data_IF_152432344748
#
_entry.id   IF_152432344748
#
_cell.length_a   1.000
_cell.length_b   1.000
_cell.length_c   1.000
_cell.angle_alpha   90.00
_cell.angle_beta   90.00
_cell.angle_gamma   90.00
#
_symmetry.space_group_name_H-M   'P 1'
#
loop_
_entity.id
_entity.type
_entity.pdbx_description
1 polymer ?
#
# COMPACT_ATOMS: atom_id res chain seq x y z
N UNK A 1 11.13 24.68 -61.68
CA UNK A 1 11.01 24.86 -60.10
C UNK A 1 10.66 22.94 -59.75
N UNK A 2 11.70 22.60 -58.93
CA UNK A 2 11.35 21.19 -58.25
C UNK A 2 9.99 20.83 -57.43
N UNK A 3 9.25 19.87 -57.80
CA UNK A 3 8.31 19.53 -57.12
C UNK A 3 8.34 18.98 -56.06
N UNK A 4 8.32 19.71 -54.32
CA UNK A 4 8.31 19.46 -52.88
C UNK A 4 7.67 18.01 -53.11
N UNK A 5 7.65 16.75 -52.68
CA UNK A 5 7.83 15.37 -52.28
C UNK A 5 6.67 15.46 -51.07
N UNK A 6 5.71 14.58 -51.39
CA UNK A 6 5.24 14.48 -50.18
C UNK A 6 5.78 14.44 -48.65
N UNK A 7 5.55 15.49 -47.71
CA UNK A 7 6.38 15.33 -46.14
C UNK A 7 5.85 14.13 -45.13
N UNK A 8 6.73 13.57 -45.11
CA UNK A 8 6.30 11.95 -44.37
C UNK A 8 5.82 12.47 -43.10
N UNK A 9 4.47 12.33 -42.80
CA UNK A 9 4.18 12.40 -41.11
C UNK A 9 4.77 11.64 -40.40
N UNK A 10 4.88 12.45 -39.13
CA UNK A 10 5.37 12.36 -38.17
C UNK A 10 5.53 10.64 -37.61
N UNK A 11 6.18 10.32 -37.04
CA UNK A 11 6.33 8.36 -36.48
C UNK A 11 5.60 8.78 -35.41
N UNK A 12 4.06 8.01 -35.36
CA UNK A 12 2.98 8.04 -34.23
C UNK A 12 3.81 7.37 -32.84
N UNK A 13 3.40 8.95 -32.12
CA UNK A 13 3.83 8.65 -30.24
C UNK A 13 3.15 6.67 -30.06
N UNK A 14 4.35 6.14 -29.83
CA UNK A 14 4.48 5.35 -29.20
C UNK A 14 3.62 4.57 -28.33
N UNK A 15 2.24 4.08 -28.49
CA UNK A 15 1.26 4.00 -27.71
C UNK A 15 1.92 3.54 -26.37
N UNK A 16 1.72 4.39 -25.35
CA UNK A 16 2.12 4.41 -23.69
C UNK A 16 0.96 3.05 -23.59
N UNK A 17 1.56 1.67 -22.94
CA UNK A 17 0.55 0.24 -23.01
C UNK A 17 -0.10 0.67 -21.45
N UNK A 18 -0.97 0.19 -21.40
CA UNK A 18 -1.80 -0.02 -19.87
C UNK A 18 -1.83 -0.80 -19.14
N UNK A 19 -2.51 -0.28 -18.03
CA UNK A 19 -2.60 -1.07 -16.83
C UNK A 19 -4.18 -1.91 -16.35
N UNK A 20 -3.78 -3.05 -16.69
CA UNK A 20 -5.60 -4.06 -16.57
C UNK A 20 -5.84 -4.03 -14.73
N UNK A 21 -7.03 -3.59 -14.52
CA UNK A 21 -7.50 -4.00 -13.22
C UNK A 21 -8.16 -4.31 -13.11
N UNK A 22 -8.33 -5.67 -12.42
CA UNK A 22 -8.97 -6.80 -12.52
C UNK A 22 -9.66 -6.49 -11.25
N UNK A 23 -11.07 -5.86 -11.48
CA UNK A 23 -11.76 -5.83 -9.56
C UNK A 23 -12.09 -7.08 -9.98
N UNK A 24 -12.77 -7.64 -8.63
CA UNK A 24 -12.91 -9.04 -7.92
C UNK A 24 -13.58 -8.78 -7.25
N UNK A 25 -14.44 -7.20 -6.66
CA UNK A 25 -15.27 -6.82 -5.19
C UNK A 25 -16.38 -6.38 -5.80
N UNK A 26 -17.68 -6.79 -6.26
CA UNK A 26 -18.81 -6.78 -6.40
C UNK A 26 -19.51 -5.99 -5.07
N UNK A 27 -19.00 -5.95 -3.92
CA UNK A 27 -19.89 -5.12 -3.05
C UNK A 27 -19.76 -3.66 -2.97
N UNK A 28 -20.82 -3.06 -3.04
CA UNK A 28 -20.80 -1.80 -2.48
C UNK A 28 -20.31 -0.92 -1.51
N UNK A 29 -20.20 -1.74 -0.30
CA UNK A 29 -19.35 -1.33 0.61
C UNK A 29 -18.25 -1.23 0.73
N UNK A 30 -17.12 -2.26 0.38
CA UNK A 30 -15.81 -2.91 0.26
C UNK A 30 -15.47 -2.43 -0.95
N UNK A 31 -15.90 -2.22 -2.25
CA UNK A 31 -15.58 -1.65 -3.68
C UNK A 31 -14.54 -0.75 -3.54
N UNK A 32 -13.98 -0.06 -4.07
CA UNK A 32 -12.92 1.16 -4.37
C UNK A 32 -11.36 0.29 -5.84
N UNK A 33 -12.00 0.28 -6.60
CA UNK A 33 -10.71 0.14 -7.87
C UNK A 33 -9.98 1.26 -7.47
N UNK A 34 -10.71 2.17 -7.05
CA UNK A 34 -10.06 3.71 -7.89
C UNK A 34 -8.98 3.73 -6.52
N UNK A 35 -8.88 3.06 -5.22
CA UNK A 35 -8.13 3.37 -4.08
C UNK A 35 -6.95 2.59 -4.49
N UNK A 36 -6.81 1.40 -5.77
CA UNK A 36 -5.99 0.76 -5.70
C UNK A 36 -4.84 1.73 -6.86
N UNK A 37 -5.42 2.37 -7.97
CA UNK A 37 -5.17 3.57 -8.80
C UNK A 37 -4.10 4.98 -7.82
N UNK A 38 -4.71 4.78 -7.42
CA UNK A 38 -4.41 6.13 -6.16
C UNK A 38 -3.24 5.70 -5.16
N UNK A 39 -3.11 4.47 -4.97
CA UNK A 39 -2.00 4.04 -3.78
C UNK A 39 -1.17 3.38 -5.03
N UNK A 40 -1.06 2.82 -6.01
CA UNK A 40 -0.19 2.13 -6.68
C UNK A 40 0.18 3.67 -8.00
N UNK A 41 -0.05 4.67 -7.93
CA UNK A 41 0.15 6.02 -8.98
C UNK A 41 1.48 5.96 -9.18
N UNK A 42 2.08 5.69 -10.54
CA UNK A 42 3.23 6.09 -11.16
C UNK A 42 2.69 7.28 -12.17
N UNK A 43 3.85 8.27 -11.69
CA UNK A 43 3.93 9.48 -12.89
C UNK A 43 3.94 9.40 -13.99
N UNK A 44 4.46 7.73 -14.23
CA UNK A 44 4.80 7.56 -15.87
C UNK A 44 3.93 6.33 -16.64
N UNK A 45 3.35 6.02 -15.82
CA UNK A 45 2.85 4.67 -16.58
C UNK A 45 1.18 5.44 -17.01
N UNK A 46 0.94 4.20 -18.22
CA UNK A 46 -0.30 4.37 -19.13
C UNK A 46 -1.49 4.14 -18.16
N UNK A 47 -2.78 4.69 -19.37
CA UNK A 47 -3.97 4.70 -18.79
C UNK A 47 -4.39 3.34 -18.00
N UNK A 48 -4.66 3.05 -17.35
CA UNK A 48 -5.63 1.90 -16.52
C UNK A 48 -7.03 2.08 -16.84
N UNK A 49 -6.93 0.90 -17.38
CA UNK A 49 -8.47 -0.20 -17.81
C UNK A 49 -8.86 -0.64 -16.56
N UNK A 50 -9.99 -0.82 -16.12
CA UNK A 50 -10.98 -1.02 -15.54
C UNK A 50 -11.76 -2.40 -16.45
N UNK A 51 -11.59 -3.79 -15.43
CA UNK A 51 -12.26 -4.88 -15.86
C UNK A 51 -13.04 -5.59 -14.35
N UNK A 52 -14.46 -5.42 -14.50
CA UNK A 52 -15.24 -6.26 -13.47
C UNK A 52 -15.68 -7.77 -14.06
N UNK A 53 -14.36 -8.36 -13.29
CA UNK A 53 -14.28 -10.05 -13.30
C UNK A 53 -15.89 -10.62 -13.07
N UNK A 54 -16.34 -10.73 -11.83
CA UNK A 54 -17.96 -10.75 -12.08
C UNK A 54 -18.87 -10.76 -13.53
N UNK A 55 -18.94 -9.57 -13.70
CA UNK A 55 -19.36 -9.42 -15.05
C UNK A 55 -18.97 -10.00 -16.52
N UNK A 56 -17.61 -10.64 -16.30
CA UNK A 56 -17.04 -11.21 -17.16
C UNK A 56 -16.16 -10.41 -17.96
N UNK A 57 -15.41 -9.69 -17.56
CA UNK A 57 -14.81 -8.41 -18.46
C UNK A 57 -13.04 -9.07 -18.30
N UNK A 58 -12.77 -8.85 -18.87
CA UNK A 58 -11.10 -9.45 -18.96
C UNK A 58 -10.33 -9.24 -20.35
N UNK A 59 -8.87 -8.61 -20.30
CA UNK A 59 -8.25 -7.97 -21.63
C UNK A 59 -8.29 -9.27 -22.51
N UNK A 60 -8.17 -8.58 -23.74
CA UNK A 60 -8.31 -9.20 -24.67
C UNK A 60 -6.90 -10.03 -25.01
N UNK A 61 -6.55 -11.21 -25.40
CA UNK A 61 -5.21 -11.88 -25.78
C UNK A 61 -4.74 -10.70 -26.77
N UNK A 62 -5.09 -10.65 -27.73
CA UNK A 62 -4.86 -9.55 -28.68
C UNK A 62 -3.92 -8.02 -27.87
N UNK A 63 -4.92 -7.70 -26.97
CA UNK A 63 -3.84 -6.79 -26.04
C UNK A 63 -2.95 -7.13 -25.22
N UNK A 64 -2.68 -8.10 -24.64
CA UNK A 64 -1.56 -8.97 -24.23
C UNK A 64 -0.48 -9.03 -25.23
N UNK A 65 -0.62 -10.19 -26.27
CA UNK A 65 0.64 -9.65 -27.07
C UNK A 65 0.64 -9.05 -27.95
N UNK A 66 0.00 -7.51 -28.18
CA UNK A 66 0.47 -6.50 -28.41
C UNK A 66 1.64 -5.75 -27.86
N UNK A 67 1.68 -6.20 -26.33
CA UNK A 67 2.05 -5.00 -25.11
C UNK A 67 0.72 -3.91 -24.88
N UNK A 68 -0.20 -3.94 -26.15
CA UNK A 68 -1.25 -2.61 -25.58
C UNK A 68 -1.38 -3.28 -24.18
N UNK A 69 -2.04 -4.21 -23.17
CA UNK A 69 -1.78 -4.47 -21.83
C UNK A 69 -0.53 -5.38 -21.29
N UNK A 70 0.32 -4.17 -20.79
CA UNK A 70 1.78 -4.61 -20.09
C UNK A 70 1.71 -5.17 -18.76
N UNK A 71 0.70 -4.92 -18.16
CA UNK A 71 0.66 -5.20 -16.68
C UNK A 71 -0.75 -5.58 -16.04
N UNK A 72 -1.11 -6.16 -15.06
CA UNK A 72 -2.62 -6.49 -14.55
C UNK A 72 -2.15 -6.26 -13.11
N UNK A 73 -3.27 -5.84 -12.69
CA UNK A 73 -3.64 -5.47 -11.26
C UNK A 73 -4.58 -6.30 -10.99
N UNK A 74 -4.41 -7.31 -9.79
CA UNK A 74 -6.01 -8.13 -9.37
C UNK A 74 -6.20 -7.46 -8.14
N UNK A 75 -7.24 -7.48 -8.11
CA UNK A 75 -7.70 -6.58 -6.12
C UNK A 75 -8.38 -7.44 -5.45
N UNK A 76 -8.26 -7.27 -4.19
CA UNK A 76 -8.93 -8.09 -2.87
C UNK A 76 -10.26 -7.97 -3.01
N UNK A 77 -11.13 -9.14 -2.77
CA UNK A 77 -12.35 -9.41 -2.84
C UNK A 77 -12.80 -9.64 -1.53
N UNK A 78 -14.36 -9.82 -0.87
CA UNK A 78 -14.95 -10.54 0.22
C UNK A 78 -15.17 -12.05 -0.25
N UNK A 79 -14.85 -12.48 -1.30
CA UNK A 79 -14.97 -13.90 -2.06
C UNK A 79 -14.37 -14.89 -1.60
N UNK A 80 -14.20 -15.79 -1.40
CA UNK A 80 -13.10 -16.91 -0.77
C UNK A 80 -12.74 -17.17 -2.19
N UNK A 81 -11.76 -17.66 -2.62
CA UNK A 81 -11.15 -18.75 -4.20
C UNK A 81 -11.64 -19.96 -4.02
N UNK A 82 -12.28 -20.03 -3.02
CA UNK A 82 -12.81 -21.34 -2.79
C UNK A 82 -14.11 -21.94 -3.68
N UNK A 83 -15.29 -20.56 -3.63
CA UNK A 83 -16.57 -20.54 -3.92
C UNK A 83 -16.24 -20.48 -5.49
N UNK A 84 -15.05 -21.27 -6.27
CA UNK A 84 -15.41 -21.07 -7.45
C UNK A 84 -16.38 -21.60 -8.40
N UNK A 85 -16.94 -22.72 -7.96
CA UNK A 85 -18.18 -23.70 -8.20
C UNK A 85 -19.43 -22.81 -8.17
N UNK A 86 -19.52 -21.91 -7.54
CA UNK A 86 -20.59 -20.65 -6.84
C UNK A 86 -20.30 -19.88 -8.12
N UNK A 87 -19.41 -19.51 -8.55
CA UNK A 87 -18.99 -17.91 -8.84
C UNK A 87 -17.77 -18.19 -10.21
N UNK A 88 -19.02 -18.91 -11.44
CA UNK A 88 -17.68 -19.07 -12.37
C UNK A 88 -17.08 -17.96 -13.12
N UNK A 89 -16.91 -16.69 -12.69
CA UNK A 89 -15.89 -15.68 -13.25
C UNK A 89 -14.54 -16.06 -12.64
N UNK A 90 -14.93 -16.84 -11.52
CA UNK A 90 -13.10 -17.14 -10.72
C UNK A 90 -12.54 -18.61 -11.58
N UNK A 91 -13.07 -19.32 -12.14
CA UNK A 91 -12.72 -20.18 -13.02
C UNK A 91 -12.11 -19.16 -14.06
N UNK A 92 -12.70 -18.11 -14.80
CA UNK A 92 -11.92 -17.48 -15.78
C UNK A 92 -10.88 -16.83 -14.98
N UNK A 93 -11.10 -16.25 -14.39
CA UNK A 93 -9.87 -15.38 -13.41
C UNK A 93 -8.49 -16.25 -13.53
N UNK A 94 -8.67 -17.78 -12.70
CA UNK A 94 -7.62 -18.67 -13.48
C UNK A 94 -7.32 -18.95 -14.47
N UNK A 95 -7.82 -19.08 -15.21
CA UNK A 95 -6.99 -19.68 -16.30
C UNK A 95 -6.32 -18.06 -16.95
N UNK A 96 -7.03 -17.22 -17.08
CA UNK A 96 -6.94 -15.95 -17.16
C UNK A 96 -5.03 -15.46 -16.29
N UNK A 97 -5.25 -16.08 -15.65
CA UNK A 97 -3.59 -15.56 -14.27
C UNK A 97 -2.72 -17.18 -14.34
N UNK A 98 -3.18 -18.07 -15.18
CA UNK A 98 -2.14 -19.23 -15.50
C UNK A 98 -2.05 -18.79 -17.08
N UNK A 99 -2.68 -17.86 -17.63
CA UNK A 99 -1.81 -17.94 -19.18
C UNK A 99 -0.90 -16.57 -18.86
N UNK A 100 -1.29 -15.73 -18.18
CA UNK A 100 -0.14 -14.55 -17.48
C UNK A 100 0.67 -15.52 -17.48
N UNK A 101 0.89 -15.94 -16.36
CA UNK A 101 2.11 -16.71 -15.74
C UNK A 101 2.89 -17.55 -16.73
N UNK A 102 2.15 -18.23 -17.74
CA UNK A 102 2.75 -18.97 -18.56
C UNK A 102 3.70 -18.36 -19.95
N UNK A 103 3.05 -16.80 -20.14
CA UNK A 103 2.95 -16.37 -21.01
C UNK A 103 4.76 -15.28 -20.56
N UNK A 104 4.82 -15.29 -19.39
CA UNK A 104 6.24 -14.47 -18.68
C UNK A 104 6.42 -12.90 -19.15
N UNK A 105 5.58 -12.55 -19.88
CA UNK A 105 6.06 -11.55 -20.51
C UNK A 105 4.85 -9.98 -19.46
N UNK A 106 4.08 -10.18 -19.38
CA UNK A 106 3.18 -9.34 -18.39
C UNK A 106 3.00 -9.58 -16.84
N UNK A 107 3.13 -8.41 -16.14
CA UNK A 107 3.49 -7.95 -15.39
C UNK A 107 1.99 -8.35 -14.41
N UNK A 108 2.17 -9.35 -13.36
CA UNK A 108 0.97 -9.53 -12.53
C UNK A 108 0.89 -9.06 -10.80
N UNK A 109 0.03 -8.03 -10.39
CA UNK A 109 0.48 -7.34 -9.13
C UNK A 109 -1.29 -8.48 -7.89
N UNK A 110 -1.31 -9.03 -7.26
CA UNK A 110 -2.37 -9.47 -6.55
C UNK A 110 -2.35 -9.19 -5.15
N UNK A 111 -3.35 -8.45 -5.00
CA UNK A 111 -3.86 -8.41 -3.37
C UNK A 111 -4.77 -8.95 -2.61
N UNK A 112 -4.75 -9.41 -1.38
CA UNK A 112 -5.61 -10.11 -1.07
C UNK A 112 -6.23 -11.53 -1.25
N UNK A 113 -7.69 -11.20 -1.88
CA UNK A 113 -7.94 -12.56 -3.11
C UNK A 113 -7.49 -12.63 -3.94
N UNK A 114 -6.55 -11.14 -4.69
CA UNK A 114 -5.85 -11.76 -6.07
C UNK A 114 -4.42 -12.01 -5.62
N UNK A 115 -3.72 -12.22 -4.51
CA UNK A 115 -2.98 -13.35 -3.97
C UNK A 115 -2.76 -14.58 -3.67
N UNK A 116 -3.87 -15.04 -3.42
CA UNK A 116 -4.55 -16.01 -3.13
C UNK A 116 -5.07 -16.60 -4.67
N UNK A 117 -5.74 -15.95 -5.86
CA UNK A 117 -6.39 -16.36 -7.05
C UNK A 117 -5.23 -16.44 -7.26
N UNK A 118 -3.53 -16.05 -7.48
CA UNK A 118 -2.36 -16.42 -7.97
C UNK A 118 -1.98 -17.83 -7.79
N UNK A 119 -1.98 -17.75 -6.32
CA UNK A 119 -1.61 -19.02 -5.68
C UNK A 119 -2.79 -20.52 -6.36
N UNK A 120 -3.62 -20.22 -5.96
CA UNK A 120 -4.78 -21.23 -6.68
C UNK A 120 -4.39 -21.58 -8.14
N UNK A 121 -4.03 -20.67 -8.87
CA UNK A 121 -3.93 -20.98 -10.58
C UNK A 121 -2.81 -21.63 -10.45
N UNK A 122 -1.89 -21.55 -9.48
CA UNK A 122 -0.65 -22.89 -9.47
C UNK A 122 -0.42 -23.56 -8.53
N UNK A 123 -1.56 -23.83 -8.21
CA UNK A 123 -2.27 -25.20 -7.84
C UNK A 123 -1.93 -25.37 -6.04
N UNK A 124 -1.52 -23.95 -5.32
CA UNK A 124 -1.50 -24.19 -4.26
C UNK A 124 -3.21 -24.16 -3.55
N UNK A 125 -2.97 -24.22 -2.15
CA UNK A 125 -4.43 -24.53 -1.39
C UNK A 125 -4.67 -23.32 -0.52
N UNK A 126 -5.66 -22.87 -0.46
CA UNK A 126 -6.39 -21.59 0.25
C UNK A 126 -7.57 -22.34 1.30
N UNK A 127 -6.81 -21.79 2.72
CA UNK A 127 -7.30 -22.46 4.04
C UNK A 127 -7.95 -21.45 4.87
N UNK A 128 -8.52 -21.18 5.82
CA UNK A 128 -8.71 -20.89 7.00
C UNK A 128 -7.17 -20.40 7.77
N UNK A 129 -6.93 -19.13 7.89
CA UNK A 129 -5.78 -17.98 8.82
C UNK A 129 -5.96 -19.03 9.99
N UNK A 130 -4.90 -19.59 10.47
CA UNK A 130 -4.08 -20.25 11.79
C UNK A 130 -5.02 -19.63 12.94
N UNK A 131 -5.88 -18.24 12.86
CA UNK A 131 -6.70 -17.80 14.15
C UNK A 131 -8.33 -18.81 13.78
N UNK A 132 -8.62 -19.13 12.98
CA UNK A 132 -9.91 -19.52 12.19
C UNK A 132 -11.12 -18.07 12.58
N UNK A 133 -10.63 -17.03 12.85
CA UNK A 133 -11.55 -15.48 12.88
C UNK A 133 -10.94 -14.83 11.58
N UNK A 134 -11.49 -13.92 11.42
CA UNK A 134 -11.18 -12.77 10.41
C UNK A 134 -10.63 -12.05 11.48
N UNK A 135 -9.25 -11.75 10.17
CA UNK A 135 -7.87 -11.05 11.08
C UNK A 135 -8.13 -9.37 10.30
N UNK A 136 -8.33 -8.36 10.69
CA UNK A 136 -8.75 -7.40 10.77
C UNK A 136 -7.44 -6.36 11.40
N UNK A 137 -6.76 -5.77 10.96
CA UNK A 137 -5.75 -4.75 11.84
C UNK A 137 -4.61 -4.53 11.17
N UNK A 138 -3.30 -4.29 12.18
CA UNK A 138 -1.82 -4.07 11.60
C UNK A 138 -1.51 -5.48 11.99
N UNK A 139 -1.08 -6.18 11.16
CA UNK A 139 0.64 -7.16 11.25
C UNK A 139 1.48 -7.19 11.13
N UNK A 140 2.28 -7.27 12.39
CA UNK A 140 4.14 -7.38 11.60
C UNK A 140 4.53 -8.62 11.08
N UNK A 141 4.62 -8.48 10.00
CA UNK A 141 5.35 -9.11 8.86
C UNK A 141 6.52 -9.49 8.77
N UNK A 142 7.32 -10.32 8.86
CA UNK A 142 8.48 -11.15 9.06
C UNK A 142 9.20 -11.20 7.15
N UNK A 143 10.35 -10.07 6.76
CA UNK A 143 10.72 -10.05 5.49
C UNK A 143 11.54 -11.73 5.40
N UNK A 144 11.29 -12.04 4.33
CA UNK A 144 12.48 -13.46 4.26
C UNK A 144 13.32 -12.65 3.63
N UNK A 145 14.41 -13.81 3.58
CA UNK A 145 16.09 -12.97 3.00
C UNK A 145 16.07 -12.53 1.55
N UNK A 146 14.97 -13.29 0.34
CA UNK A 146 15.16 -13.03 -0.59
C UNK A 146 14.48 -11.66 -1.34
N UNK A 147 13.08 -11.08 -0.32
CA UNK A 147 12.60 -9.52 -0.01
C UNK A 147 13.54 -8.82 0.68
N UNK A 148 14.47 -8.83 1.18
CA UNK A 148 15.59 -8.19 1.75
C UNK A 148 16.91 -8.08 0.70
N UNK A 149 17.03 -9.29 0.06
CA UNK A 149 17.74 -8.81 -1.43
C UNK A 149 17.41 -8.12 -2.28
N UNK A 150 16.34 -7.79 -2.43
CA UNK A 150 15.40 -7.39 -4.10
C UNK A 150 15.88 -5.80 -3.67
N UNK A 151 15.95 -5.47 -5.18
CA UNK A 151 16.33 -4.38 -5.42
C UNK A 151 15.79 -3.06 -4.86
N UNK A 152 14.20 -2.96 -5.64
CA UNK A 152 13.35 -2.55 -5.34
C UNK A 152 13.34 -2.03 -3.45
N UNK A 153 13.17 -3.14 -2.94
CA UNK A 153 12.86 -3.51 -1.77
C UNK A 153 13.71 -2.40 -0.87
N UNK A 154 14.73 -2.76 -1.04
CA UNK A 154 16.32 -2.15 -0.73
C UNK A 154 16.11 -0.52 -1.15
N UNK A 155 15.88 -0.18 -2.13
CA UNK A 155 15.31 1.08 -2.25
C UNK A 155 14.33 1.71 -1.54
N UNK A 156 13.10 0.75 -1.77
CA UNK A 156 12.16 1.70 -0.86
C UNK A 156 12.38 1.75 0.43
N UNK A 157 13.40 0.76 0.94
CA UNK A 157 13.61 0.74 2.83
C UNK A 157 14.49 2.08 2.63
N UNK A 158 15.62 2.21 1.79
CA UNK A 158 16.43 3.73 1.86
C UNK A 158 15.47 5.10 1.91
N UNK A 159 14.01 4.92 1.39
CA UNK A 159 13.20 6.14 1.07
C UNK A 159 12.58 6.23 1.84
N UNK A 160 11.79 4.96 2.98
CA UNK A 160 10.61 5.06 3.68
C UNK A 160 11.08 4.87 5.00
N UNK A 161 12.15 3.79 5.55
CA UNK A 161 12.58 3.71 6.67
C UNK A 161 13.46 4.69 7.57
N UNK A 162 12.45 4.61 9.08
CA UNK A 162 13.58 5.48 10.11
C UNK A 162 14.60 5.19 10.39
N UNK A 163 15.77 5.88 10.27
CA UNK A 163 17.21 5.72 10.46
C UNK A 163 17.07 5.14 12.09
N UNK A 164 17.99 4.09 11.94
CA UNK A 164 18.46 3.20 13.37
C UNK A 164 17.86 1.72 13.25
N UNK A 165 16.22 1.42 12.64
CA UNK A 165 15.88 0.34 12.90
C UNK A 165 16.67 -1.25 11.72
N UNK A 166 16.60 -1.77 12.33
CA UNK A 166 17.59 -3.31 11.86
C UNK A 166 17.06 -3.88 10.11
N UNK A 167 17.40 -4.04 9.77
CA UNK A 167 17.27 -4.31 8.40
C UNK A 167 16.26 -5.32 8.09
N UNK A 168 16.15 -6.34 8.59
CA UNK A 168 15.37 -7.22 9.12
C UNK A 168 13.98 -7.40 10.05
N UNK A 169 14.00 -6.02 10.46
CA UNK A 169 12.67 -5.54 11.25
C UNK A 169 11.56 -5.88 10.24
N UNK A 170 10.77 -6.88 11.20
CA UNK A 170 8.78 -6.77 10.74
C UNK A 170 8.37 -5.44 9.86
N UNK A 171 7.44 -5.40 9.08
CA UNK A 171 6.98 -4.73 8.32
C UNK A 171 5.68 -4.38 9.04
N UNK A 172 5.07 -3.67 9.34
CA UNK A 172 4.07 -2.87 9.85
C UNK A 172 3.00 -3.11 8.88
N UNK A 173 2.25 -3.83 8.67
CA UNK A 173 1.07 -4.22 7.31
C UNK A 173 -0.38 -4.36 7.87
N UNK A 174 -1.73 -3.62 6.66
CA UNK A 174 -2.92 -3.79 7.06
C UNK A 174 -3.25 -4.83 6.68
N UNK A 175 -3.73 -6.00 7.30
CA UNK A 175 -4.66 -7.31 7.10
C UNK A 175 -6.14 -6.96 7.04
N UNK A 176 -6.58 -7.51 6.05
CA UNK A 176 -8.53 -7.93 5.89
C UNK A 176 -8.81 -9.15 5.49
N UNK A 177 -8.96 -10.57 6.04
CA UNK A 177 -8.73 -11.56 5.45
C UNK A 177 -9.07 -12.67 6.77
N UNK A 178 -10.08 -13.59 5.90
CA UNK A 178 -10.60 -14.69 6.69
C UNK A 178 -9.44 -16.30 6.41
N UNK A 179 -9.06 -16.64 5.30
CA UNK A 179 -8.11 -17.35 4.58
C UNK A 179 -6.94 -16.82 4.51
N UNK A 180 -5.76 -17.85 3.83
CA UNK A 180 -4.09 -17.57 3.62
C UNK A 180 -4.23 -18.51 2.91
N UNK A 181 -2.77 -18.35 2.13
CA UNK A 181 -2.37 -19.58 1.45
C UNK A 181 -1.82 -20.55 2.20
N UNK A 182 -2.07 -21.68 1.74
CA UNK A 182 -1.44 -22.65 2.87
C UNK A 182 0.41 -23.33 2.61
N UNK A 183 0.71 -22.84 1.90
CA UNK A 183 1.53 -23.10 1.68
C UNK A 183 2.43 -22.50 -0.15
N UNK A 184 3.79 -22.89 -0.08
CA UNK A 184 4.73 -21.83 -0.76
C UNK A 184 3.97 -22.84 -2.36
N UNK A 185 3.18 -21.64 -3.56
CA UNK A 185 3.29 -22.51 -5.09
C UNK A 185 4.56 -22.74 -5.30
N UNK A 186 4.69 -23.77 -6.22
CA UNK A 186 5.60 -24.61 -6.69
C UNK A 186 6.30 -23.44 -7.87
N UNK A 187 7.93 -23.03 -7.95
CA UNK A 187 8.27 -22.00 -8.24
C UNK A 187 8.60 -21.15 -8.12
N UNK A 188 7.44 -20.93 -6.72
CA UNK A 188 7.25 -19.12 -6.24
C UNK A 188 8.61 -18.54 -5.27
N UNK A 189 8.86 -17.84 -4.80
CA UNK A 189 9.81 -17.48 -4.32
C UNK A 189 9.08 -17.00 -3.02
N UNK A 190 9.36 -17.29 -1.87
CA UNK A 190 8.68 -16.54 -0.25
C UNK A 190 9.28 -15.07 -0.06
N UNK A 191 8.73 -13.97 -0.31
CA UNK A 191 8.91 -12.99 0.06
C UNK A 191 8.89 -12.22 1.61
N UNK A 192 7.84 -12.60 2.40
CA UNK A 192 7.36 -12.43 3.74
C UNK A 192 6.26 -13.76 4.37
N UNK A 193 6.41 -13.96 5.62
CA UNK A 193 5.29 -14.60 6.35
C UNK A 193 4.74 -13.88 7.43
N UNK A 194 3.87 -13.99 8.11
CA UNK A 194 3.25 -13.94 9.87
C UNK A 194 2.79 -14.94 10.42
N UNK A 195 2.73 -14.57 11.55
CA UNK A 195 1.80 -15.59 12.35
C UNK A 195 0.54 -16.20 11.92
N UNK A 196 -0.40 -15.04 11.22
CA UNK A 196 -1.55 -15.55 10.62
C UNK A 196 -1.80 -16.06 9.30
N UNK A 197 -0.46 -15.70 8.24
CA UNK A 197 -0.59 -16.20 7.21
C UNK A 197 1.11 -16.70 7.06
N UNK A 198 0.99 -17.75 6.54
CA UNK A 198 2.52 -18.56 6.15
C UNK A 198 2.98 -17.75 4.87
N UNK A 199 2.55 -17.67 3.86
CA UNK A 199 2.74 -16.94 3.00
C UNK A 199 2.30 -15.54 2.63
N UNK A 200 2.71 -14.41 3.33
CA UNK A 200 1.79 -13.29 2.70
C UNK A 200 2.33 -12.43 1.72
N UNK A 201 3.39 -12.83 1.10
CA UNK A 201 4.23 -12.39 0.11
C UNK A 201 5.04 -13.03 -0.69
N UNK A 202 5.01 -13.61 -2.41
CA UNK A 202 5.52 -14.45 -2.84
C UNK A 202 5.63 -13.63 -3.99
N UNK A 203 6.95 -14.10 -4.95
CA UNK A 203 7.15 -13.78 -6.79
C UNK A 203 7.00 -14.91 -7.42
N UNK A 204 6.91 -14.92 -8.42
CA UNK A 204 7.39 -16.43 -9.61
C UNK A 204 8.02 -15.31 -10.64
N UNK A 205 9.39 -15.75 -10.79
CA UNK A 205 10.17 -14.99 -11.59
C UNK A 205 9.61 -13.30 -11.12
N UNK A 206 10.44 -12.71 -12.16
CA UNK A 206 10.73 -11.47 -12.23
C UNK A 206 9.01 -10.98 -12.91
N UNK A 207 8.12 -11.38 -12.58
CA UNK A 207 6.56 -11.00 -13.43
C UNK A 207 5.56 -10.78 -12.55
N UNK A 208 5.19 -11.41 -11.31
CA UNK A 208 4.16 -11.93 -10.41
C UNK A 208 4.84 -11.96 -9.45
N UNK A 209 3.73 -10.69 -8.46
CA UNK A 209 4.04 -10.16 -7.05
C UNK A 209 2.76 -10.16 -6.46
N UNK A 210 2.53 -11.15 -5.49
CA UNK A 210 1.62 -11.37 -5.03
C UNK A 210 1.68 -10.86 -3.07
N UNK A 211 0.90 -10.45 -2.66
CA UNK A 211 0.91 -9.96 -0.92
C UNK A 211 -0.73 -9.74 -0.52
N UNK A 212 -0.58 -10.74 -0.06
CA UNK A 212 -1.45 -10.66 1.51
C UNK A 212 -2.53 -9.35 2.25
N UNK A 213 -1.35 -8.87 1.92
CA UNK A 213 -2.01 -7.22 3.20
C UNK A 213 -2.69 -6.22 1.95
N UNK A 214 -2.86 -5.67 2.28
CA UNK A 214 -4.11 -4.44 1.73
C UNK A 214 -2.78 -2.93 1.55
N UNK A 215 -2.27 -2.49 0.73
CA UNK A 215 -1.53 -1.51 0.91
C UNK A 215 -1.87 -0.37 0.09
N UNK A 216 -3.29 -0.65 -0.82
CA UNK A 216 -4.20 0.52 -1.42
C UNK A 216 -5.02 1.27 -0.18
N UNK A 217 -5.44 0.35 0.89
CA UNK A 217 -6.17 1.55 1.83
C UNK A 217 -5.13 1.60 3.06
N UNK A 218 -5.80 3.20 3.87
CA UNK A 218 -5.53 3.41 5.21
C UNK A 218 -6.55 3.07 6.32
N UNK A 219 -6.01 3.66 7.45
CA UNK A 219 -6.38 3.24 8.89
C UNK A 219 -7.86 3.98 8.78
N UNK A 220 -7.61 5.00 8.17
CA UNK A 220 -9.43 5.87 8.44
C UNK A 220 -9.98 5.30 7.16
N UNK A 221 -9.52 4.45 5.90
CA UNK A 221 -10.77 3.77 5.34
C UNK A 221 -10.87 2.28 5.93
N UNK A 222 -10.20 1.71 7.21
CA UNK A 222 -10.65 0.96 7.85
C UNK A 222 -11.62 1.18 8.48
N UNK A 223 -11.04 2.11 9.29
CA UNK A 223 -12.10 2.87 10.44
C UNK A 223 -13.58 3.12 9.81
N UNK A 224 -13.70 4.02 9.20
CA UNK A 224 -14.74 4.11 8.34
C UNK A 224 -15.98 3.47 7.63
N UNK A 225 -14.79 2.72 7.44
CA UNK A 225 -15.32 2.04 5.83
C UNK A 225 -15.76 0.54 5.99
N UNK A 226 -14.20 -0.47 6.35
CA UNK A 226 -14.46 -1.03 5.86
C UNK A 226 -14.51 -2.08 7.10
N UNK A 227 -14.48 -1.86 8.52
CA UNK A 227 -14.43 -2.30 9.56
C UNK A 227 -16.28 -2.35 9.68
N UNK A 228 -17.12 -1.22 9.73
CA UNK A 228 -18.44 -0.88 9.72
C UNK A 228 -19.28 -2.43 8.64
N UNK A 229 -18.32 -2.56 7.71
CA UNK A 229 -19.26 -3.16 6.38
C UNK A 229 -18.93 -4.47 7.13
N UNK A 230 -18.06 -5.08 7.32
CA UNK A 230 -17.48 -6.19 7.57
C UNK A 230 -18.76 -6.74 9.08
N UNK A 231 -18.84 -5.97 9.75
CA UNK A 231 -19.75 -6.31 10.91
C UNK A 231 -21.03 -6.66 10.31
N UNK A 232 -21.67 -5.77 9.30
CA UNK A 232 -22.79 -5.91 8.51
C UNK A 232 -22.74 -7.20 7.81
N UNK A 233 -21.93 -7.42 7.16
CA UNK A 233 -21.77 -8.84 6.87
C UNK A 233 -21.75 -10.15 7.63
N UNK A 234 -21.40 -10.13 8.99
CA UNK A 234 -21.19 -10.59 9.85
C UNK A 234 -20.00 -11.50 10.45
N UNK A 235 -18.80 -11.04 9.05
CA UNK A 235 -17.60 -11.34 9.30
C UNK A 235 -16.63 -11.14 10.32
N UNK A 236 -17.31 -10.06 11.59
CA UNK A 236 -16.77 -9.73 12.49
C UNK A 236 -17.56 -9.23 13.49
N UNK A 237 -17.56 -9.48 14.59
CA UNK A 237 -18.41 -9.79 15.98
C UNK A 237 -18.94 -7.91 16.30
N UNK A 238 -19.54 -7.60 16.47
CA UNK A 238 -19.81 -6.17 16.99
C UNK A 238 -18.70 -5.89 18.72
N UNK A 239 -18.92 -6.59 19.31
CA UNK A 239 -17.69 -6.93 20.60
C UNK A 239 -16.17 -7.03 19.97
N UNK A 240 -16.03 -7.54 19.26
CA UNK A 240 -14.74 -7.55 18.33
C UNK A 240 -14.21 -5.90 18.05
N UNK A 241 -15.20 -5.05 17.51
CA UNK A 241 -14.85 -3.95 16.87
C UNK A 241 -13.90 -2.64 17.95
N UNK A 242 -13.86 -2.80 19.05
CA UNK A 242 -13.39 -1.92 20.08
C UNK A 242 -11.86 -2.11 19.82
N UNK A 243 -11.85 -3.68 20.47
CA UNK A 243 -10.52 -3.70 20.07
C UNK A 243 -9.73 -4.21 18.88
N UNK A 244 -10.69 -4.14 17.87
CA UNK A 244 -9.62 -3.44 16.26
C UNK A 244 -9.31 -2.44 16.43
N UNK A 245 -10.61 -1.14 16.71
CA UNK A 245 -9.96 -0.10 16.79
C UNK A 245 -8.76 0.38 17.74
N UNK A 246 -8.20 -0.15 18.77
CA UNK A 246 -7.00 0.05 19.28
C UNK A 246 -6.08 -0.35 18.44
N UNK A 247 -6.03 -1.60 18.17
CA UNK A 247 -5.22 -2.20 17.32
C UNK A 247 -4.49 -1.57 15.68
N UNK A 248 -5.44 -0.41 15.60
CA UNK A 248 -5.27 0.09 14.33
C UNK A 248 -4.74 1.22 14.50
N UNK A 249 -3.74 1.73 16.07
CA UNK A 249 -2.98 2.42 16.48
C UNK A 249 -1.71 2.90 15.72
N UNK A 250 -0.98 3.82 15.33
CA UNK A 250 0.45 4.05 14.43
C UNK A 250 0.02 3.45 13.23
N UNK A 251 1.79 3.73 12.92
CA UNK A 251 1.75 3.90 11.31
C UNK A 251 2.34 2.29 10.50
N UNK A 252 1.86 2.54 9.94
CA UNK A 252 1.85 1.61 8.78
C UNK A 252 3.43 2.02 7.37
N UNK A 253 3.61 0.33 7.27
CA UNK A 253 4.76 0.34 6.09
C UNK A 253 4.11 0.44 4.98
N UNK A 254 3.09 0.79 4.46
CA UNK A 254 2.55 1.00 3.29
C UNK A 254 3.18 1.54 1.83
N UNK A 255 4.28 2.17 2.42
CA UNK A 255 5.06 2.82 1.36
C UNK A 255 5.95 2.37 0.73
N UNK A 256 6.81 0.73 1.46
CA UNK A 256 7.40 0.14 0.96
C UNK A 256 6.81 -0.73 -0.04
N UNK A 257 5.19 -1.42 -0.05
CA UNK A 257 4.83 -2.04 -1.48
C UNK A 257 4.34 -0.89 -2.49
N UNK A 258 3.43 0.36 -2.30
CA UNK A 258 3.18 1.67 -2.96
C UNK A 258 4.59 1.81 -3.97
N UNK A 259 5.42 1.85 -3.43
CA UNK A 259 7.25 2.29 -3.84
C UNK A 259 7.24 0.70 -5.24
N UNK A 260 7.41 -0.55 -5.07
CA UNK A 260 8.03 -1.81 -4.74
C UNK A 260 6.91 -2.45 -5.80
N UNK A 261 5.39 -2.26 -5.93
CA UNK A 261 4.87 -3.01 -6.62
C UNK A 261 4.82 -2.58 -8.00
N UNK A 262 4.43 -1.21 -8.27
CA UNK A 262 4.86 -0.06 -9.19
C UNK A 262 6.42 -0.32 -9.75
N UNK A 263 7.47 -0.39 -9.55
CA UNK A 263 8.68 -0.56 -9.77
C UNK A 263 8.62 -1.92 -10.67
N UNK A 264 8.05 -3.21 -9.80
CA UNK A 264 8.13 -4.41 -10.52
C UNK A 264 7.41 -4.78 -11.35
N UNK A 265 6.01 -3.89 -11.80
CA UNK A 265 5.21 -3.80 -12.74
C UNK A 265 5.76 -2.88 -13.88
N UNK A 266 6.92 -2.25 -13.76
CA UNK A 266 7.22 -1.38 -14.82
C UNK A 266 8.54 -1.80 -15.69
N UNK A 267 9.51 -2.73 -14.79
CA UNK A 267 10.65 -3.92 -15.14
C UNK A 267 9.86 -4.62 -16.33
N UNK A 268 8.79 -5.21 -16.02
CA UNK A 268 8.31 -5.62 -17.38
C UNK A 268 7.51 -5.47 -18.78
N UNK A 269 7.69 -3.73 -18.31
CA UNK A 269 7.17 -3.14 -19.52
C UNK A 269 8.34 -2.71 -20.34
N UNK A 270 9.77 -2.26 -20.00
CA UNK A 270 10.89 -2.25 -20.28
C UNK A 270 11.48 -3.88 -21.03
N UNK A 271 11.11 -4.71 -20.55
CA UNK A 271 11.82 -6.47 -21.05
C UNK A 271 10.83 -6.45 -22.32
N UNK A 272 9.70 -6.61 -22.66
CA UNK A 272 8.53 -6.17 -23.72
C UNK A 272 8.97 -5.52 -24.79
N UNK A 273 9.47 -4.64 -24.59
CA UNK A 273 9.59 -3.52 -25.63
C UNK A 273 11.03 -3.77 -26.05
N UNK A 274 11.98 -4.27 -25.14
CA UNK A 274 13.25 -4.86 -25.86
C UNK A 274 13.36 -6.33 -26.49
N UNK A 275 11.88 -7.30 -26.44
CA UNK A 275 12.07 -8.35 -26.96
C UNK A 275 11.04 -8.36 -28.53
N UNK A 276 10.40 -7.26 -28.57
CA UNK A 276 9.60 -6.58 -29.87
C UNK A 276 10.89 -6.13 -30.78
N UNK A 277 11.98 -5.20 -30.38
CA UNK A 277 12.55 -4.48 -30.75
C UNK A 277 13.89 -5.30 -31.97
N UNK A 278 14.24 -6.94 -31.05
CA UNK A 278 14.75 -7.67 -31.25
C UNK A 278 14.59 -8.53 -32.35
N UNK A 279 13.19 -8.16 -33.66
CA UNK A 279 13.00 -9.05 -34.35
C UNK A 279 12.80 -8.50 -35.78
N UNK A 280 13.25 -7.26 -35.69
CA UNK A 280 13.37 -6.71 -37.00
C UNK A 280 14.57 -5.82 -37.08
N UNK A 281 15.77 -6.30 -37.16
CA UNK A 281 16.93 -5.23 -37.81
C UNK A 281 18.06 -6.44 -37.84
N UNK A 282 18.11 -6.31 -39.37
CA UNK A 282 19.44 -7.01 -40.26
C UNK A 282 20.30 -5.73 -40.13
N UNK A 283 21.01 -5.92 -39.09
CA UNK A 283 22.86 -5.38 -39.94
C UNK A 283 23.10 -4.32 -40.60
N UNK A 284 22.61 -3.16 -40.86
CA UNK A 284 22.55 -1.83 -41.14
C UNK A 284 22.34 -0.55 -39.78
N UNK A 285 21.84 -0.86 -38.72
CA UNK A 285 21.36 -0.01 -37.65
C UNK A 285 22.47 -0.15 -36.53
N UNK A 286 23.64 -0.98 -36.56
CA UNK A 286 24.58 -0.96 -35.44
C UNK A 286 25.59 0.25 -35.01
N UNK A 287 25.29 1.78 -36.19
CA UNK A 287 26.04 2.86 -35.94
C UNK A 287 25.09 3.40 -35.81
N UNK A 288 23.75 3.68 -36.08
CA UNK A 288 22.63 4.28 -35.77
C UNK A 288 22.01 3.78 -34.67
N UNK A 289 22.35 2.58 -33.77
CA UNK A 289 21.76 2.19 -32.89
C UNK A 289 23.22 2.60 -31.14
N UNK A 290 24.14 2.52 -32.06
CA UNK A 290 25.02 3.26 -30.91
C UNK A 290 24.93 5.00 -31.18
N UNK A 291 24.44 5.30 -32.07
CA UNK A 291 24.22 6.65 -32.19
C UNK A 291 23.01 6.98 -30.97
N UNK A 292 22.05 6.55 -31.57
CA UNK A 292 20.73 6.83 -30.50
C UNK A 292 21.32 6.64 -28.78
N UNK A 293 21.85 5.41 -28.92
CA UNK A 293 22.51 5.17 -27.27
C UNK A 293 22.77 6.28 -26.33
N UNK A 294 23.84 6.75 -27.09
CA UNK A 294 24.97 7.57 -27.24
C UNK A 294 23.96 8.81 -26.81
N UNK A 295 23.29 9.80 -27.79
CA UNK A 295 22.37 10.76 -27.45
C UNK A 295 20.98 10.21 -26.42
N UNK A 296 20.75 9.17 -26.22
CA UNK A 296 20.08 8.97 -24.96
C UNK A 296 20.36 8.88 -23.63
N UNK A 297 21.83 8.72 -23.92
CA UNK A 297 22.46 8.52 -22.26
C UNK A 297 22.73 10.46 -22.31
N UNK A 298 23.30 11.15 -23.06
CA UNK A 298 23.28 12.97 -23.39
C UNK A 298 22.13 13.12 -22.77
N UNK A 299 20.83 12.86 -23.06
CA UNK A 299 19.43 13.39 -23.48
C UNK A 299 19.17 13.04 -21.46
N UNK A 300 19.26 11.85 -21.10
CA UNK A 300 19.09 11.13 -19.46
C UNK A 300 20.03 12.16 -18.52
N UNK A 301 21.18 12.65 -18.73
CA UNK A 301 21.77 13.20 -18.21
C UNK A 301 21.46 14.55 -18.37
N UNK A 302 21.45 15.23 -19.34
CA UNK A 302 21.13 16.82 -19.01
C UNK A 302 19.74 16.78 -18.64
N UNK A 303 18.70 15.43 -18.54
CA UNK A 303 17.25 15.88 -18.04
C UNK A 303 17.22 15.38 -16.41
N UNK A 304 18.22 14.50 -16.21
CA UNK A 304 18.68 14.12 -15.05
C UNK A 304 19.58 15.40 -14.33
N UNK A 305 19.98 16.30 -14.86
CA UNK A 305 20.47 17.66 -14.08
C UNK A 305 19.85 18.45 -14.07
N UNK A 306 18.86 18.20 -15.01
CA UNK A 306 17.49 19.70 -15.23
C UNK A 306 16.66 19.44 -13.67
N UNK A 307 15.97 18.10 -14.22
CA UNK A 307 15.08 17.43 -12.61
C UNK A 307 15.89 17.35 -11.47
N UNK A 308 17.23 17.45 -11.37
CA UNK A 308 17.89 17.82 -9.92
C UNK A 308 18.06 19.27 -9.83
N UNK A 309 17.85 20.37 -10.50
CA UNK A 309 18.33 22.08 -10.57
C UNK A 309 16.98 22.02 -10.10
N UNK A 310 15.44 21.47 -10.67
CA UNK A 310 14.12 22.10 -10.27
C UNK A 310 13.82 21.97 -8.92
N UNK A 311 14.18 20.47 -8.82
CA UNK A 311 13.84 19.55 -7.66
C UNK A 311 14.22 19.65 -6.34
N UNK A 312 15.72 19.87 -6.38
CA UNK A 312 16.71 20.57 -5.01
C UNK A 312 15.87 21.63 -4.11
N UNK A 313 15.26 22.74 -4.58
CA UNK A 313 14.41 23.47 -3.62
C UNK A 313 13.46 22.81 -3.06
N UNK A 314 12.54 22.40 -4.15
CA UNK A 314 11.34 21.17 -3.49
C UNK A 314 11.59 20.36 -2.21
N UNK A 315 12.28 19.72 -2.76
CA UNK A 315 13.18 18.68 -1.28
C UNK A 315 13.69 19.48 0.27
N UNK A 316 13.98 20.97 -0.20
CA UNK A 316 14.30 21.58 1.21
C UNK A 316 13.63 22.15 1.53
N UNK A 317 12.59 22.85 0.84
CA UNK A 317 11.32 23.30 1.33
C UNK A 317 10.50 22.36 1.88
N UNK A 318 10.64 20.73 1.82
CA UNK A 318 10.03 19.71 2.73
C UNK A 318 10.59 19.11 3.75
N UNK A 319 12.21 19.27 3.20
CA UNK A 319 12.88 19.01 4.63
C UNK A 319 12.40 20.35 5.47
N UNK A 320 12.53 21.21 5.39
CA UNK A 320 12.12 22.18 5.81
C UNK A 320 10.65 22.21 7.04
N UNK A 321 9.68 21.97 5.86
CA UNK A 321 8.69 21.86 6.77
C UNK A 321 8.34 20.20 7.78
N UNK A 322 9.34 19.37 7.37
CA UNK A 322 9.56 18.00 8.41
C UNK A 322 10.09 18.82 9.63
N UNK A 323 10.92 19.66 10.05
CA UNK A 323 11.51 20.33 10.79
C UNK A 323 10.22 21.46 11.11
N UNK A 324 9.86 21.90 10.82
CA UNK A 324 8.68 22.57 11.44
C UNK A 324 7.62 21.78 11.70
N UNK A 325 7.18 21.01 11.63
CA UNK A 325 6.26 20.30 11.81
C UNK A 325 6.69 19.18 13.16
N UNK A 326 8.12 19.26 13.69
CA UNK A 326 8.98 18.43 14.75
C UNK A 326 8.60 19.33 15.20
N UNK A 327 9.39 20.85 14.96
CA UNK A 327 9.02 21.58 16.29
C UNK A 327 7.42 22.16 16.91
N UNK A 328 6.65 21.89 15.78
CA UNK A 328 5.26 21.47 16.51
C UNK A 328 4.54 20.90 17.22
N UNK A 329 5.05 19.92 17.23
CA UNK A 329 5.05 18.47 17.39
C UNK A 329 5.16 18.35 18.79
N UNK A 330 6.56 18.92 19.11
CA UNK A 330 7.83 19.11 20.36
C UNK A 330 6.55 20.19 21.24
N UNK A 331 6.29 21.26 20.96
CA UNK A 331 5.51 22.10 21.47
C UNK A 331 4.29 21.82 21.87
N UNK A 332 3.41 20.91 21.21
CA UNK A 332 2.36 20.55 21.74
C UNK A 332 2.25 19.54 22.99
N UNK A 333 3.47 18.58 22.80
CA UNK A 333 3.95 17.96 23.93
C UNK A 333 4.27 18.75 25.38
N UNK A 334 5.06 19.80 25.23
CA UNK A 334 5.49 20.64 26.16
C UNK A 334 4.43 21.30 26.87
N UNK A 335 3.37 21.41 26.20
CA UNK A 335 1.87 22.08 26.25
C UNK A 335 0.60 20.73 27.16
N UNK A 336 0.68 19.98 26.84
CA UNK A 336 0.18 18.98 27.12
C UNK A 336 0.85 18.08 28.73
N UNK A 337 1.99 18.41 28.80
CA UNK A 337 2.67 17.97 30.01
C UNK A 337 2.63 19.53 31.35
N UNK A 338 2.53 20.81 30.74
CA UNK A 338 2.44 21.94 31.29
C UNK A 338 0.65 21.94 31.90
N UNK A 339 -0.08 21.42 30.81
CA UNK A 339 -1.45 20.94 31.15
C UNK A 339 -1.78 20.42 32.60
N UNK A 340 -1.16 18.91 32.17
CA UNK A 340 -1.15 18.08 33.36
C UNK A 340 -0.90 18.35 34.87
N UNK A 341 0.79 19.20 34.37
CA UNK A 341 1.12 19.94 35.62
C UNK A 341 0.28 21.53 36.49
N UNK A 342 0.08 21.96 35.97
CA UNK A 342 -1.72 22.49 36.10
C UNK A 342 -2.55 21.85 36.64
N UNK A 343 -3.36 20.92 36.31
CA UNK A 343 -3.86 19.79 36.83
C UNK A 343 -3.80 19.29 37.94
N UNK A 344 -2.20 18.89 38.65
CA UNK A 344 -2.42 18.18 39.71
C UNK A 344 -2.12 19.26 40.57
N UNK A 345 -1.26 20.72 40.20
CA UNK A 345 -1.34 21.61 41.05
C UNK A 345 -2.98 21.65 41.61
N UNK A 346 -3.77 22.26 40.81
CA UNK A 346 -5.41 22.58 41.16
C UNK A 346 -5.60 21.32 42.35
N UNK A 347 -5.60 20.35 42.19
CA UNK A 347 -6.02 19.42 42.78
C UNK A 347 -5.30 19.26 44.44
N UNK A 348 -3.60 19.47 44.23
CA UNK A 348 -3.09 19.70 45.64
C UNK A 348 -3.86 20.80 46.27
N UNK A 349 -4.18 22.08 45.81
CA UNK A 349 -4.97 23.39 45.99
C UNK A 349 -6.19 23.14 46.62
N UNK A 350 -7.42 22.17 46.01
CA UNK A 350 -8.14 21.91 46.19
C UNK A 350 -7.94 20.99 47.45
N UNK A 351 -7.38 20.22 47.73
CA UNK A 351 -7.12 18.87 48.75
C UNK A 351 -6.67 20.15 50.20
N UNK A 352 -5.96 21.10 50.08
CA UNK A 352 -5.36 22.11 50.75
C UNK A 352 -6.82 22.25 51.69
N UNK A 353 -7.52 23.34 50.61
CA UNK A 353 -8.69 24.15 50.49
C UNK A 353 -9.63 23.19 51.52
N UNK A 354 -9.58 21.95 51.15
CA UNK A 354 -10.48 21.18 52.26
C UNK A 354 -10.08 21.20 53.54
N UNK A 355 -8.44 21.12 53.87
CA UNK A 355 -8.23 20.60 55.36
C UNK A 355 -8.14 21.95 55.65
N UNK A 356 -8.03 23.42 55.32
CA UNK A 356 -8.37 24.55 55.94
C UNK A 356 -9.53 24.53 56.62
N UNK A 357 -10.81 24.61 55.75
CA UNK A 357 -12.04 24.60 56.11
C UNK A 357 -12.33 24.88 57.26
N UNK A 358 -12.37 23.64 58.00
CA UNK A 358 -12.74 23.80 59.62
C UNK A 358 -11.87 24.29 60.90
N UNK A 359 -10.71 24.99 60.02
CA UNK A 359 -10.32 25.74 61.18
C UNK A 359 -10.82 27.53 61.00
N UNK A 360 -11.12 27.35 59.41
CA UNK A 360 -12.03 28.64 59.51
C UNK A 360 -13.27 28.52 59.49
N UNK A 361 -14.04 27.96 59.53
CA UNK A 361 -15.22 27.59 60.30
C UNK A 361 -15.08 27.72 61.76
N UNK A 362 -13.94 27.20 62.77
CA UNK A 362 -13.99 27.58 64.18
C UNK A 362 -13.62 28.62 63.78
N UNK A 363 -12.91 29.77 63.39
CA UNK A 363 -12.66 31.06 63.41
C UNK A 363 -14.11 31.63 63.45
N UNK A 364 -14.87 31.26 62.38
CA UNK A 364 -15.91 32.02 62.44
C UNK A 364 -17.04 31.98 63.76
N UNK A 365 -16.96 30.58 64.00
CA UNK A 365 -17.53 30.28 65.13
C UNK A 365 -16.91 30.85 66.71
N UNK A 366 -15.95 31.40 66.86
CA UNK A 366 -14.90 31.95 67.95
C UNK A 366 -15.31 33.70 67.48
N UNK A 367 -15.54 34.16 66.89
CA UNK A 367 -15.72 35.67 66.36
C UNK A 367 -17.08 35.54 66.40
N UNK A 368 -18.18 35.11 66.38
CA UNK A 368 -19.89 34.83 66.51
C UNK A 368 -19.59 35.25 68.51
N UNK A 369 -19.24 34.31 68.85
CA UNK A 369 -19.40 33.74 70.27
C UNK A 369 -18.48 35.29 71.20
N UNK A 370 -17.41 35.93 70.91
CA UNK A 370 -16.57 37.21 71.04
C UNK A 370 -17.84 38.51 70.70
N UNK A 371 -18.74 37.75 69.83
CA UNK A 371 -19.38 39.36 69.55
C UNK A 371 -20.98 39.41 70.57
N UNK A 372 -21.26 37.98 70.80
CA UNK A 372 -22.23 37.72 71.87
C UNK A 372 -21.51 37.98 73.61
N UNK A 373 -20.32 38.05 73.83
CA UNK A 373 -19.80 38.27 75.13
C UNK A 373 -19.52 39.90 75.14
N UNK A 374 -19.27 40.51 73.60
CA UNK A 374 -19.38 42.25 73.49
C UNK A 374 -20.74 42.66 74.01
N UNK A 375 -21.65 41.87 73.80
CA UNK A 375 -23.23 42.39 74.11
C UNK A 375 -24.12 42.59 75.48
N UNK A 376 -23.34 41.57 76.06
CA UNK A 376 -23.07 41.60 77.48
C UNK A 376 -22.70 42.99 78.38
#
# INVERSE_FOLDING_TARGET
GPSAGPSAAPPAAAKVGRVALLDCEDSPCLGGSQTYRDALRWDQAGEWQHFRCWEGEFPDEADLASGAVYAVVVTGSHHSVNDSDRHPWMVRLFEFLRHCIARGDVGVFGVCFGHQAIARALGSRVVPNASGRYRLGVEEVVPAPALLAHPDFQKARSMFRPAGLRDDAPLRLLESHGECVESLPEGATLLASSPHAPVEMFSVGDTILAVQCHPEIDIARIREKTLPCLIKMGRIAEDEAEAIRAELAGAVDHNFLRFMAPAFLHHNSKKQRSRSSSVETTLADDAVAKRIERLSVEMFENVGEAIRGEFTPAILEYQLLAKMNKVASDNYQNMADFAQGVAVFVESLKAKHTELLPAVERIDEMESEVAQMEAI
#
